data_IF_830010732698
#
_entry.id   IF_830010732698
#
_cell.length_a   1.000
_cell.length_b   1.000
_cell.length_c   1.000
_cell.angle_alpha   90.00
_cell.angle_beta   90.00
_cell.angle_gamma   90.00
#
_symmetry.space_group_name_H-M   'P 1'
#
loop_
_entity.id
_entity.type
_entity.pdbx_description
1 polymer ?
#
# COMPACT_ATOMS: atom_id res chain seq x y z
N UNK A 1 7.07 20.49 -5.16
CA UNK A 1 6.12 21.02 -4.97
C UNK A 1 5.85 21.37 -3.74
N UNK A 2 5.88 22.51 -3.17
CA UNK A 2 5.66 22.82 -1.35
C UNK A 2 4.82 22.75 -1.23
N UNK A 3 4.20 22.15 0.03
CA UNK A 3 3.55 22.23 0.70
C UNK A 3 2.01 22.63 0.69
N UNK A 4 1.42 22.28 -0.21
CA UNK A 4 0.14 22.27 -0.64
C UNK A 4 -0.44 21.27 0.66
N UNK A 5 -1.28 22.34 2.05
CA UNK A 5 -1.33 21.27 2.80
C UNK A 5 -2.62 19.63 2.38
N UNK A 6 -2.58 18.67 3.22
CA UNK A 6 -2.75 17.49 2.62
C UNK A 6 -4.49 18.05 2.33
N UNK A 7 -5.06 18.82 3.62
CA UNK A 7 -6.58 19.62 3.53
C UNK A 7 -6.74 20.15 2.09
N UNK A 8 -5.75 21.08 1.50
CA UNK A 8 -6.24 21.79 0.12
C UNK A 8 -6.36 20.83 -0.94
N UNK A 9 -5.13 19.45 -0.89
CA UNK A 9 -5.09 18.99 -2.00
C UNK A 9 -6.24 18.08 -2.10
N UNK A 10 -6.74 17.46 -0.80
CA UNK A 10 -7.60 16.50 -0.48
C UNK A 10 -8.98 17.38 -1.45
N UNK A 11 -9.43 18.92 -1.07
CA UNK A 11 -10.19 19.51 -1.48
C UNK A 11 -10.21 19.74 -2.92
N UNK A 12 -9.24 19.86 -3.52
CA UNK A 12 -8.79 20.28 -5.14
C UNK A 12 -9.35 18.94 -5.72
N UNK A 13 -9.12 17.89 -5.66
CA UNK A 13 -9.51 16.45 -6.05
C UNK A 13 -10.81 16.02 -5.45
N UNK A 14 -11.26 16.42 -4.45
CA UNK A 14 -12.83 16.89 -4.28
C UNK A 14 -13.68 17.31 -5.94
N UNK A 15 -13.48 18.77 -5.74
CA UNK A 15 -13.77 19.17 -7.05
C UNK A 15 -13.52 19.27 -8.04
N UNK A 16 -12.86 18.01 -8.31
CA UNK A 16 -12.19 17.58 -9.67
C UNK A 16 -12.82 16.39 -9.92
N UNK A 17 -13.42 15.30 -9.00
CA UNK A 17 -14.47 14.40 -8.76
C UNK A 17 -15.67 14.80 -9.39
N UNK A 18 -16.11 15.41 -8.52
CA UNK A 18 -17.45 16.36 -8.49
C UNK A 18 -17.66 16.97 -10.22
N UNK A 19 -16.91 17.80 -10.77
CA UNK A 19 -17.06 18.15 -11.91
C UNK A 19 -16.93 16.97 -12.94
N UNK A 20 -16.35 15.61 -12.65
CA UNK A 20 -16.68 14.80 -13.79
C UNK A 20 -17.41 13.60 -13.12
N UNK A 21 -18.07 13.41 -12.48
CA UNK A 21 -19.06 12.83 -11.99
C UNK A 21 -18.77 11.88 -11.21
N UNK A 22 -17.65 11.65 -10.84
CA UNK A 22 -16.58 10.88 -10.01
C UNK A 22 -17.47 10.86 -8.49
N UNK A 23 -17.96 9.65 -8.10
CA UNK A 23 -18.50 9.88 -6.82
C UNK A 23 -16.67 9.78 -5.67
N UNK A 24 -17.38 10.46 -4.76
CA UNK A 24 -15.87 10.72 -3.81
C UNK A 24 -16.41 9.56 -2.02
N UNK A 25 -15.73 8.80 -1.63
CA UNK A 25 -16.23 8.61 -0.45
C UNK A 25 -14.83 8.58 -0.19
N UNK A 26 -14.96 9.52 1.39
CA UNK A 26 -14.06 10.09 2.33
C UNK A 26 -13.85 8.96 3.52
N UNK A 27 -12.83 8.80 3.63
CA UNK A 27 -12.70 7.21 4.63
C UNK A 27 -11.32 7.82 5.70
N UNK A 28 -11.08 7.30 7.25
CA UNK A 28 -10.21 7.64 7.66
C UNK A 28 -9.22 6.56 7.22
N UNK A 29 -7.79 6.81 6.99
CA UNK A 29 -6.65 5.80 6.88
C UNK A 29 -5.90 5.31 7.87
N UNK A 30 -6.27 6.02 9.46
CA UNK A 30 -6.10 5.40 10.41
C UNK A 30 -6.62 3.31 10.83
N UNK A 31 -5.04 2.98 11.24
CA UNK A 31 -5.22 1.87 11.82
C UNK A 31 -5.21 0.71 10.42
N UNK A 32 -5.12 1.09 9.18
CA UNK A 32 -5.44 0.06 7.68
C UNK A 32 -4.54 -0.54 7.32
N UNK A 33 -3.06 -0.16 7.50
CA UNK A 33 -1.76 -1.17 7.21
C UNK A 33 -1.50 -1.94 8.37
N UNK A 34 -2.40 -2.51 9.52
CA UNK A 34 -2.22 -3.11 10.77
C UNK A 34 -2.32 -4.88 10.22
N UNK A 35 -3.34 -5.19 9.39
CA UNK A 35 -3.51 -6.23 8.76
C UNK A 35 -2.93 -6.77 7.29
N UNK A 36 -2.90 -7.58 7.42
CA UNK A 36 -2.16 -8.29 6.26
C UNK A 36 -2.83 -8.42 5.35
N UNK A 37 -3.03 -7.70 3.79
CA UNK A 37 -3.96 -7.73 2.86
C UNK A 37 -3.93 -8.89 2.38
N UNK A 38 -3.07 -10.25 2.21
CA UNK A 38 -2.93 -11.12 1.66
C UNK A 38 -3.85 -12.47 2.72
N UNK A 39 -3.39 -12.31 3.97
CA UNK A 39 -3.82 -13.35 4.74
C UNK A 39 -5.13 -12.93 5.94
N UNK A 40 -5.14 -11.60 6.77
CA UNK A 40 -5.84 -10.82 7.33
C UNK A 40 -5.43 -10.94 8.82
N UNK A 41 -4.03 -11.67 9.00
CA UNK A 41 -3.69 -11.39 9.84
C UNK A 41 -2.61 -10.30 10.16
N UNK A 42 -2.42 -10.11 11.98
CA UNK A 42 -1.81 -9.12 12.15
C UNK A 42 0.03 -9.01 11.64
N UNK A 43 0.03 -7.49 10.91
CA UNK A 43 1.44 -7.35 10.37
C UNK A 43 2.63 -6.82 11.54
N UNK A 44 3.65 -7.16 11.21
CA UNK A 44 5.06 -6.54 12.52
C UNK A 44 5.57 -5.62 11.44
N UNK A 45 5.99 -4.49 12.27
CA UNK A 45 6.79 -3.66 11.69
C UNK A 45 8.37 -4.21 12.31
N UNK A 46 9.30 -4.46 11.10
CA UNK A 46 10.42 -5.16 10.88
C UNK A 46 11.62 -4.86 11.72
N UNK A 47 11.50 -3.19 11.87
CA UNK A 47 12.63 -2.88 12.75
C UNK A 47 12.52 -3.56 14.32
N UNK A 48 11.48 -2.94 14.69
CA UNK A 48 10.84 -4.41 16.31
C UNK A 48 11.35 -5.05 16.53
N UNK A 49 11.69 -6.54 15.67
CA UNK A 49 12.37 -7.32 15.45
C UNK A 49 13.85 -7.81 15.71
N UNK A 50 14.50 -6.07 15.15
CA UNK A 50 16.09 -6.01 15.30
C UNK A 50 16.55 -5.01 16.46
N UNK A 51 16.24 -4.21 16.38
CA UNK A 51 16.67 -3.16 17.60
C UNK A 51 15.22 -2.21 17.64
N UNK A 52 14.75 -2.53 18.95
CA UNK A 52 13.13 -0.79 18.96
C UNK A 52 13.82 0.44 18.96
N UNK A 53 14.81 0.46 19.69
CA UNK A 53 15.07 2.28 19.25
C UNK A 53 15.97 2.27 17.95
N UNK A 54 15.83 1.44 16.65
CA UNK A 54 16.02 1.80 15.41
C UNK A 54 15.01 2.67 14.78
N UNK A 55 15.30 3.77 14.04
CA UNK A 55 13.70 4.49 13.48
C UNK A 55 12.76 3.44 13.13
N UNK A 56 11.51 4.42 13.08
CA UNK A 56 10.30 3.02 12.44
C UNK A 56 10.65 2.69 11.31
N UNK A 57 10.64 1.81 10.84
CA UNK A 57 10.84 1.01 9.44
C UNK A 57 9.37 1.15 9.40
N UNK A 58 9.09 1.47 8.09
CA UNK A 58 7.73 1.59 7.16
C UNK A 58 7.66 0.10 6.67
N UNK A 59 8.82 -0.96 6.62
CA UNK A 59 8.54 -2.11 5.89
C UNK A 59 7.36 -3.19 6.79
N UNK A 60 6.70 -3.75 6.48
CA UNK A 60 5.41 -4.46 7.06
C UNK A 60 5.86 -6.03 6.65
N UNK A 61 5.59 -7.10 7.97
CA UNK A 61 5.84 -7.99 7.23
C UNK A 61 5.14 -9.16 7.95
N UNK A 62 4.50 -10.19 7.58
CA UNK A 62 3.88 -11.22 7.68
C UNK A 62 3.68 -12.39 8.35
N UNK A 63 4.12 -13.09 9.38
CA UNK A 63 4.75 -14.25 9.61
C UNK A 63 3.89 -15.04 9.51
N UNK A 64 2.50 -15.35 9.11
CA UNK A 64 1.48 -15.99 9.07
C UNK A 64 1.76 -16.53 7.58
N UNK A 65 1.79 -15.57 6.46
CA UNK A 65 2.12 -16.17 5.00
C UNK A 65 3.04 -15.51 4.55
N UNK A 66 4.38 -14.62 5.03
CA UNK A 66 5.48 -14.14 4.45
C UNK A 66 5.36 -12.98 3.17
N UNK A 67 4.04 -12.32 3.80
CA UNK A 67 3.41 -11.34 2.84
C UNK A 67 4.35 -9.97 3.28
N UNK A 68 5.11 -9.16 2.33
CA UNK A 68 5.60 -8.54 2.88
C UNK A 68 6.26 -7.07 1.73
N UNK A 69 5.57 -5.51 2.51
CA UNK A 69 5.60 -4.70 1.58
C UNK A 69 5.33 -3.36 2.66
N UNK A 70 5.93 -2.62 1.99
CA UNK A 70 5.80 -1.14 2.54
C UNK A 70 4.39 -0.81 3.49
N UNK A 71 4.21 0.31 4.32
CA UNK A 71 3.18 0.16 5.06
C UNK A 71 2.08 1.40 4.41
N UNK A 72 2.70 2.01 3.38
CA UNK A 72 1.71 3.02 2.45
C UNK A 72 0.72 1.73 1.84
N UNK A 73 1.95 0.77 1.17
CA UNK A 73 1.03 -0.21 0.21
C UNK A 73 0.27 -1.04 0.79
N UNK A 74 0.56 -1.26 1.56
CA UNK A 74 -0.32 -2.14 2.86
C UNK A 74 -1.51 -1.22 2.92
N UNK A 75 -1.37 -0.17 3.61
CA UNK A 75 -2.82 0.85 3.75
C UNK A 75 -3.51 0.58 2.27
N UNK A 76 -2.99 0.97 1.18
CA UNK A 76 -3.75 1.26 0.04
C UNK A 76 -4.39 -0.08 -0.08
N UNK A 77 -3.98 -0.97 -0.33
CA UNK A 77 -4.18 -3.00 -0.33
C UNK A 77 -5.72 -3.00 0.20
N UNK A 78 -5.57 -2.57 1.78
CA UNK A 78 -6.43 -2.93 2.85
C UNK A 78 -8.11 -1.74 2.61
N UNK A 79 -7.64 -0.50 2.15
CA UNK A 79 -7.96 0.76 1.58
C UNK A 79 -9.47 0.33 0.29
N UNK A 80 -8.75 -0.15 -0.15
CA UNK A 80 -9.11 -0.99 -2.05
C UNK A 80 -10.13 -2.29 -1.58
N UNK A 81 -9.56 -2.85 -0.89
CA UNK A 81 -10.49 -3.92 -0.44
C UNK A 81 -11.51 -3.40 0.77
N UNK A 82 -11.39 -3.09 1.28
CA UNK A 82 -12.69 -2.09 2.16
C UNK A 82 -13.90 -1.23 1.28
N UNK A 83 -13.16 -0.34 -0.13
CA UNK A 83 -14.25 0.12 -0.44
C UNK A 83 -15.04 -0.23 -1.61
N UNK A 84 -13.85 -1.72 -2.37
CA UNK A 84 -14.58 -2.15 -3.58
C UNK A 84 -14.69 -3.31 -3.70
N UNK A 85 -14.90 -3.96 -2.25
CA UNK A 85 -14.57 -6.18 -2.20
C UNK A 85 -13.90 -6.24 -2.38
N UNK A 86 -13.05 -6.08 -3.88
CA UNK A 86 -11.90 -6.43 -4.56
C UNK A 86 -10.74 -7.01 -4.08
N UNK A 87 -10.21 -8.16 -4.23
CA UNK A 87 -8.98 -8.99 -3.85
C UNK A 87 -7.78 -8.29 -4.78
N UNK A 88 -6.67 -7.39 -4.09
CA UNK A 88 -5.39 -7.03 -4.68
C UNK A 88 -4.86 -8.28 -5.23
N UNK A 89 -4.81 -8.96 -4.56
CA UNK A 89 -4.10 -10.22 -5.13
C UNK A 89 -4.79 -11.30 -5.27
N UNK A 90 -5.74 -11.29 -6.82
CA UNK A 90 -6.39 -12.19 -7.34
C UNK A 90 -4.92 -12.85 -7.91
N UNK A 91 -5.73 -14.23 -7.51
CA UNK A 91 -4.19 -15.30 -8.48
C UNK A 91 -3.82 -15.23 -9.56
N UNK A 92 -2.98 -14.19 -9.96
CA UNK A 92 -2.60 -14.36 -11.27
C UNK A 92 -1.09 -14.27 -11.58
N UNK A 93 -0.49 -14.72 -10.33
CA UNK A 93 1.04 -15.43 -10.43
C UNK A 93 1.70 -16.88 -10.40
N UNK A 94 0.39 -17.83 -11.28
CA UNK A 94 0.69 -18.43 -11.55
C UNK A 94 1.06 -18.55 -12.89
N UNK A 95 0.93 -17.60 -13.20
CA UNK A 95 1.15 -17.30 -15.27
C UNK A 95 2.87 -17.41 -14.70
N UNK A 96 3.85 -18.55 -15.58
CA UNK A 96 5.29 -18.33 -15.79
C UNK A 96 5.50 -17.10 -16.33
N UNK A 97 6.21 -16.18 -15.82
CA UNK A 97 7.06 -15.28 -16.16
C UNK A 97 7.16 -15.78 -17.39
N UNK A 98 7.07 -14.54 -18.32
CA UNK A 98 7.32 -14.15 -19.66
C UNK A 98 8.64 -14.42 -20.19
N UNK A 99 9.44 -15.36 -20.56
CA UNK A 99 10.79 -15.41 -21.14
C UNK A 99 10.96 -14.02 -22.09
N UNK A 100 12.29 -13.32 -21.16
CA UNK A 100 12.76 -12.04 -21.74
C UNK A 100 12.52 -10.62 -21.01
N UNK A 101 11.72 -10.79 -19.84
CA UNK A 101 11.40 -9.77 -18.95
C UNK A 101 12.83 -9.69 -18.10
N UNK A 102 13.76 -9.09 -18.91
CA UNK A 102 15.10 -8.64 -18.56
C UNK A 102 14.60 -7.16 -17.54
N UNK A 103 14.81 -6.54 -16.24
CA UNK A 103 15.28 -5.75 -16.06
C UNK A 103 16.60 -5.18 -16.48
N UNK A 104 16.67 -3.85 -17.15
CA UNK A 104 18.24 -3.23 -17.52
C UNK A 104 18.68 -3.07 -16.45
N UNK A 105 19.59 -3.82 -16.78
CA UNK A 105 21.30 -3.86 -15.30
C UNK A 105 21.93 -2.88 -15.38
N UNK A 106 21.44 -1.75 -15.82
CA UNK A 106 22.03 -0.19 -16.15
C UNK A 106 22.02 0.88 -15.38
N UNK A 107 22.61 1.52 -14.16
CA UNK A 107 24.33 1.16 -14.69
C UNK A 107 24.66 1.48 -13.18
N UNK A 108 25.71 0.98 -12.62
CA UNK A 108 26.39 1.22 -11.63
C UNK A 108 27.22 3.00 -11.78
N UNK A 109 27.67 3.95 -10.89
CA UNK A 109 27.85 5.21 -10.67
C UNK A 109 29.15 4.52 -10.47
#
# INVERSE_FOLDING_TARGET
MHNISAKKFLGYLKNKCLEFGVKVIEGNPAYTSIKCPNCGSRLSQLYKLADERALPSRLMYCFDCGFYADRDTVAVFNLIKRFTGLYPFSPKSNEPIAEGTVFPDEAMG
#
